data_IF_296191678755
#
_entry.id   IF_296191678755
#
_cell.length_a   1.000
_cell.length_b   1.000
_cell.length_c   1.000
_cell.angle_alpha   90.00
_cell.angle_beta   90.00
_cell.angle_gamma   90.00
#
_symmetry.space_group_name_H-M   'P 1'
#
loop_
_entity.id
_entity.type
_entity.pdbx_description
1 polymer ?
#
# COMPACT_ATOMS: atom_id res chain seq x y z
N UNK A 1 -11.92 3.67 -53.79
CA UNK A 1 -12.35 3.47 -52.27
C UNK A 1 -12.72 4.76 -52.05
N UNK A 2 -13.95 4.78 -51.87
CA UNK A 2 -14.25 6.30 -50.95
C UNK A 2 -13.42 6.68 -49.87
N UNK A 3 -13.03 8.06 -49.34
CA UNK A 3 -12.25 8.48 -48.39
C UNK A 3 -13.48 8.93 -47.14
N UNK A 4 -13.37 8.62 -45.66
CA UNK A 4 -14.52 8.81 -44.86
C UNK A 4 -14.23 9.98 -44.86
N UNK A 5 -15.31 11.34 -44.58
CA UNK A 5 -15.02 12.38 -44.50
C UNK A 5 -14.79 12.91 -43.12
N UNK A 6 -14.72 13.93 -42.88
CA UNK A 6 -14.14 14.64 -41.56
C UNK A 6 -15.09 14.00 -40.21
N UNK A 7 -15.12 13.12 -39.43
CA UNK A 7 -15.49 13.23 -38.20
C UNK A 7 -16.05 14.58 -37.59
N UNK A 8 -17.10 15.03 -37.78
CA UNK A 8 -17.25 16.11 -37.11
C UNK A 8 -17.07 15.98 -35.92
N UNK A 9 -16.33 16.23 -34.96
CA UNK A 9 -16.23 16.95 -33.66
C UNK A 9 -17.05 17.48 -32.93
N UNK A 10 -18.42 16.63 -33.04
CA UNK A 10 -19.95 17.46 -32.00
C UNK A 10 -19.26 17.42 -30.85
N UNK A 11 -19.34 18.56 -30.07
CA UNK A 11 -19.21 18.88 -28.71
C UNK A 11 -20.04 18.80 -27.95
N UNK A 12 -20.27 17.57 -27.70
CA UNK A 12 -21.32 16.80 -26.17
C UNK A 12 -20.13 16.64 -25.78
N UNK A 13 -19.71 17.97 -25.13
CA UNK A 13 -18.80 17.67 -23.66
C UNK A 13 -20.12 17.45 -22.57
N UNK A 14 -20.04 16.46 -22.08
CA UNK A 14 -20.64 16.28 -20.94
C UNK A 14 -21.92 15.13 -21.28
N UNK A 15 -22.16 14.22 -22.38
CA UNK A 15 -23.05 13.85 -21.70
C UNK A 15 -22.84 12.28 -20.92
N UNK A 16 -23.58 12.89 -19.59
CA UNK A 16 -23.38 11.71 -18.59
C UNK A 16 -24.08 10.74 -19.12
N UNK A 17 -23.46 9.31 -18.88
CA UNK A 17 -24.27 8.14 -19.24
C UNK A 17 -24.39 7.45 -18.42
N UNK A 18 -25.66 6.78 -18.53
CA UNK A 18 -26.35 6.37 -17.24
C UNK A 18 -25.46 5.33 -16.11
N UNK A 19 -23.87 4.87 -17.04
CA UNK A 19 -22.70 4.28 -16.19
C UNK A 19 -22.30 5.53 -15.12
N UNK A 20 -21.79 6.36 -15.82
CA UNK A 20 -21.35 7.42 -14.78
C UNK A 20 -21.63 7.92 -13.14
N UNK A 21 -23.14 7.25 -13.38
CA UNK A 21 -23.89 7.48 -12.22
C UNK A 21 -24.16 6.23 -11.15
N UNK A 22 -23.56 5.07 -11.43
CA UNK A 22 -23.39 4.06 -10.91
C UNK A 22 -21.90 4.08 -9.81
N UNK A 23 -22.16 4.57 -9.14
CA UNK A 23 -21.27 4.39 -7.82
C UNK A 23 -20.23 3.16 -7.69
N UNK A 24 -18.84 3.72 -7.80
CA UNK A 24 -18.00 1.85 -7.83
C UNK A 24 -18.02 1.41 -6.27
N UNK A 25 -18.64 0.17 -6.80
CA UNK A 25 -18.40 -0.71 -5.52
C UNK A 25 -17.02 -1.20 -4.63
N UNK A 26 -15.86 -0.27 -5.04
CA UNK A 26 -14.53 -1.16 -4.66
C UNK A 26 -13.62 0.34 -5.09
N UNK A 27 -13.37 1.39 -3.69
CA UNK A 27 -12.45 2.57 -3.92
C UNK A 27 -10.88 2.25 -4.50
N UNK A 28 -10.85 1.63 -5.85
CA UNK A 28 -9.29 1.58 -6.45
C UNK A 28 -8.63 2.12 -6.34
N UNK A 29 -8.84 3.54 -6.48
CA UNK A 29 -8.22 4.58 -6.36
C UNK A 29 -7.34 4.54 -4.83
N UNK A 30 -8.24 4.45 -3.77
CA UNK A 30 -8.10 4.73 -2.45
C UNK A 30 -6.81 3.75 -1.95
N UNK A 31 -7.61 1.92 -2.71
CA UNK A 31 -6.71 1.12 -2.20
C UNK A 31 -5.32 1.32 -2.81
N UNK A 32 -5.18 2.04 -4.11
CA UNK A 32 -3.85 1.77 -4.92
C UNK A 32 -3.35 2.56 -4.29
N UNK A 33 -3.49 3.93 -3.48
CA UNK A 33 -3.03 4.89 -2.88
C UNK A 33 -2.77 4.51 -1.39
N UNK A 34 -3.22 3.71 -0.77
CA UNK A 34 -2.88 2.74 0.52
C UNK A 34 -2.10 1.87 0.19
N UNK A 35 -1.58 1.02 -0.77
CA UNK A 35 -0.51 0.22 -1.25
C UNK A 35 0.79 0.69 -1.35
N UNK A 36 0.83 1.88 -2.23
CA UNK A 36 2.03 2.87 -1.98
C UNK A 36 2.45 3.32 -0.88
N UNK A 37 1.21 3.75 -0.02
CA UNK A 37 1.80 4.64 1.16
C UNK A 37 2.53 3.13 2.06
N UNK A 38 1.68 1.94 2.13
CA UNK A 38 2.63 0.95 2.86
C UNK A 38 4.02 0.61 2.44
N UNK A 39 4.03 0.71 1.03
CA UNK A 39 5.60 0.31 0.69
C UNK A 39 6.40 1.35 1.10
N UNK A 40 6.26 2.56 0.87
CA UNK A 40 6.62 3.55 1.53
C UNK A 40 7.14 3.34 2.90
N UNK A 41 6.54 2.92 3.42
CA UNK A 41 6.53 3.02 4.93
C UNK A 41 7.64 1.69 5.12
N UNK A 42 7.30 0.91 4.67
CA UNK A 42 8.63 -0.53 4.75
C UNK A 42 9.72 -0.11 4.01
N UNK A 43 9.98 0.97 3.11
CA UNK A 43 11.44 1.43 2.41
C UNK A 43 12.17 2.21 3.71
N UNK A 44 12.05 2.65 5.23
CA UNK A 44 12.40 3.03 5.91
C UNK A 44 13.07 1.78 7.32
N UNK A 45 12.45 0.41 6.58
CA UNK A 45 12.73 -0.29 7.44
C UNK A 45 14.22 -0.68 6.45
N UNK A 46 15.07 -1.23 7.83
CA UNK A 46 16.44 -2.27 7.01
C UNK A 46 16.07 -3.46 6.52
N UNK A 47 16.38 -3.90 5.39
CA UNK A 47 16.15 -5.65 5.08
C UNK A 47 15.88 -6.72 5.72
N UNK A 48 16.85 -6.74 6.42
CA UNK A 48 16.28 -7.10 7.81
C UNK A 48 15.13 -7.15 8.72
N UNK A 49 15.00 -6.31 9.04
CA UNK A 49 13.74 -5.42 9.65
C UNK A 49 12.14 -5.57 8.68
N UNK A 50 12.34 -5.95 7.22
CA UNK A 50 11.30 -5.75 6.37
C UNK A 50 11.28 -7.36 6.02
N UNK A 51 12.22 -7.97 6.28
CA UNK A 51 12.40 -9.79 6.95
C UNK A 51 11.32 -10.33 8.02
N UNK A 52 12.00 -9.50 8.64
CA UNK A 52 11.16 -10.20 9.91
C UNK A 52 9.42 -9.24 10.45
N UNK A 53 9.22 -7.97 9.36
CA UNK A 53 7.62 -7.73 9.54
C UNK A 53 6.81 -8.52 8.76
N UNK A 54 7.32 -9.05 7.37
CA UNK A 54 6.92 -9.76 6.62
C UNK A 54 6.55 -11.14 6.93
N UNK A 55 7.71 -11.81 7.81
CA UNK A 55 7.43 -13.00 8.32
C UNK A 55 6.01 -12.81 9.48
N UNK A 56 6.75 -12.03 10.61
CA UNK A 56 5.84 -11.97 11.74
C UNK A 56 4.31 -11.60 11.42
N UNK A 57 3.93 -10.16 10.97
CA UNK A 57 2.85 -9.16 11.06
C UNK A 57 2.01 -9.69 9.82
N UNK A 58 2.57 -9.85 8.48
CA UNK A 58 2.26 -10.10 6.86
C UNK A 58 1.53 -11.50 6.77
N UNK A 59 2.43 -12.25 7.27
CA UNK A 59 2.55 -13.65 6.87
C UNK A 59 2.25 -14.75 7.86
N UNK A 60 1.75 -13.91 9.11
CA UNK A 60 1.64 -14.35 10.37
C UNK A 60 2.30 -15.19 11.56
N UNK A 61 3.50 -15.80 11.23
CA UNK A 61 4.61 -16.50 11.99
C UNK A 61 4.60 -16.07 13.34
N UNK A 62 4.62 -17.03 14.19
CA UNK A 62 5.54 -16.84 15.16
C UNK A 62 6.70 -16.12 15.36
N UNK A 63 7.04 -15.08 16.49
CA UNK A 63 8.36 -14.90 16.20
C UNK A 63 9.56 -16.11 16.20
N UNK A 64 9.06 -17.44 16.80
CA UNK A 64 10.20 -18.33 17.17
C UNK A 64 9.86 -19.04 15.93
N UNK A 65 8.61 -19.58 15.13
CA UNK A 65 9.07 -20.07 14.00
C UNK A 65 10.22 -18.98 12.73
N UNK A 66 9.50 -17.38 12.48
CA UNK A 66 10.13 -16.33 12.12
C UNK A 66 11.75 -16.50 12.28
N UNK A 67 12.30 -16.78 13.62
CA UNK A 67 13.40 -16.91 14.21
C UNK A 67 14.30 -18.23 13.35
N UNK A 68 13.65 -18.95 13.00
CA UNK A 68 14.46 -20.59 12.66
C UNK A 68 14.10 -20.13 11.23
N UNK A 69 12.90 -19.98 10.38
CA UNK A 69 13.30 -19.58 8.78
C UNK A 69 14.29 -18.32 8.57
N UNK A 70 14.67 -17.24 9.56
CA UNK A 70 15.56 -16.28 9.18
C UNK A 70 17.07 -16.35 10.04
N UNK A 71 16.92 -18.18 10.56
CA UNK A 71 18.38 -18.28 10.77
C UNK A 71 18.47 -17.82 11.92
N UNK A 72 17.88 -17.01 12.98
CA UNK A 72 18.51 -15.65 14.02
C UNK A 72 17.86 -16.56 15.62
N UNK A 73 17.99 -15.65 16.38
CA UNK A 73 17.34 -16.08 17.88
C UNK A 73 16.25 -15.47 17.61
N UNK A 74 15.26 -15.88 18.79
CA UNK A 74 13.98 -15.17 18.68
C UNK A 74 13.87 -13.90 19.46
N UNK A 75 14.93 -13.76 20.07
CA UNK A 75 14.93 -12.30 20.83
C UNK A 75 15.50 -11.69 19.97
N UNK A 76 16.27 -12.18 18.68
CA UNK A 76 17.03 -11.12 17.84
C UNK A 76 15.84 -10.90 16.52
N UNK A 77 15.11 -11.30 16.76
CA UNK A 77 13.47 -11.19 16.29
C UNK A 77 12.74 -10.76 16.54
N UNK A 78 12.46 -10.15 18.06
CA UNK A 78 11.64 -9.56 19.00
C UNK A 78 12.30 -8.60 18.82
N UNK A 79 13.21 -7.81 19.36
CA UNK A 79 14.13 -6.99 18.84
C UNK A 79 14.21 -5.79 17.88
N UNK A 80 14.41 -6.62 16.69
CA UNK A 80 13.88 -6.09 15.13
C UNK A 80 12.47 -5.65 14.87
N UNK A 81 11.27 -7.04 15.34
CA UNK A 81 10.28 -6.73 14.54
C UNK A 81 9.87 -5.09 16.22
N UNK A 82 10.49 -4.83 17.26
CA UNK A 82 9.86 -3.83 18.08
C UNK A 82 10.33 -2.54 17.41
N UNK A 83 12.11 -2.59 17.03
CA UNK A 83 12.50 -1.26 16.36
C UNK A 83 12.03 -1.01 14.79
N UNK A 84 11.55 -2.09 14.20
CA UNK A 84 10.58 -1.69 12.66
C UNK A 84 9.01 -0.77 12.74
N UNK A 85 8.55 -1.48 14.23
CA UNK A 85 7.02 -0.76 14.76
C UNK A 85 7.43 -0.20 15.29
N UNK A 86 8.81 0.66 15.48
CA UNK A 86 8.68 1.79 16.39
C UNK A 86 9.30 2.87 15.32
N UNK A 87 9.78 2.92 14.00
CA UNK A 87 9.88 3.55 12.63
C UNK A 87 8.59 3.49 11.90
N UNK A 88 7.86 2.30 12.06
CA UNK A 88 6.60 2.85 11.28
C UNK A 88 5.70 3.33 11.90
N UNK A 89 5.04 3.61 13.56
CA UNK A 89 4.26 4.16 14.01
C UNK A 89 5.13 5.66 14.23
N UNK A 90 6.07 5.87 14.09
CA UNK A 90 6.78 7.28 14.05
C UNK A 90 6.44 8.00 13.02
N UNK A 91 6.30 7.26 11.75
CA UNK A 91 5.22 7.82 9.95
C UNK A 91 3.91 8.31 10.40
N UNK A 92 3.46 6.90 10.42
CA UNK A 92 1.58 7.37 10.83
C UNK A 92 1.21 7.96 11.71
N UNK A 93 1.96 7.96 12.80
CA UNK A 93 1.76 9.24 13.80
C UNK A 93 1.78 10.92 13.12
N UNK A 94 2.71 10.59 12.59
CA UNK A 94 3.32 12.19 11.92
C UNK A 94 2.41 12.65 11.08
N UNK A 95 1.71 11.85 10.02
CA UNK A 95 0.85 12.46 8.99
C UNK A 95 -0.64 12.17 9.79
N UNK A 96 -1.34 11.98 10.82
CA UNK A 96 -2.45 12.37 11.31
C UNK A 96 -2.19 13.51 12.65
N UNK A 97 -1.00 13.73 12.43
CA UNK A 97 -0.69 15.63 13.07
C UNK A 97 -0.95 16.56 11.96
N UNK A 98 -0.33 16.52 10.53
CA UNK A 98 -0.91 17.69 9.32
C UNK A 98 -2.01 17.30 9.30
N UNK A 99 -3.33 16.89 9.71
CA UNK A 99 -4.65 17.36 8.78
C UNK A 99 -5.44 18.08 9.85
N UNK A 100 -5.09 18.91 10.90
CA UNK A 100 -5.73 19.62 12.08
C UNK A 100 -5.22 21.49 11.05
#
# INVERSE_FOLDING_TARGET
MLLNGPVTQNTDSDKLTMLDAIPALVDVPGEAADMVFSQEALLLLTPQEQRVVQATILDGFTERDAAKELGVSQPVVHRMKERALKKLRKRFVLDKSIGK
#
